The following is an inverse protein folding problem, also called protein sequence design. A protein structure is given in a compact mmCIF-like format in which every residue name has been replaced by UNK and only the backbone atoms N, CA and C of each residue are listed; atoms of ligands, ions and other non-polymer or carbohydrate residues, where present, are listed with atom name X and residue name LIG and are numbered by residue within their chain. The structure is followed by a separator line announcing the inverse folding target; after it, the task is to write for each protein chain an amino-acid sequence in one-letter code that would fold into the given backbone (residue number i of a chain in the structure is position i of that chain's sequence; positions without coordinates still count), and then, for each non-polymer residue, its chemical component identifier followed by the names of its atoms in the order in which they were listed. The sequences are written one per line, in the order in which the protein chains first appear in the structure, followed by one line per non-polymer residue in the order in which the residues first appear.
data_IF_634116215315
#
_entry.id   IF_634116215315
#
_cell.length_a   1.000
_cell.length_b   1.000
_cell.length_c   1.000
_cell.angle_alpha   90.00
_cell.angle_beta   90.00
_cell.angle_gamma   90.00
#
_symmetry.space_group_name_H-M   'P 1'
#
loop_
_entity.id
_entity.type
_entity.pdbx_description
1 polymer ?
#
# COMPACT_ATOMS: atom_id res chain seq x y z
N UNK A 1 5.52 46.39 -21.64
CA UNK A 1 5.89 45.83 -20.25
C UNK A 1 6.76 45.03 -20.71
N UNK A 2 7.89 44.63 -20.24
CA UNK A 2 8.93 43.25 -20.60
C UNK A 2 8.82 42.37 -19.15
N UNK A 3 7.83 41.15 -19.98
CA UNK A 3 7.87 40.32 -18.96
C UNK A 3 9.20 39.18 -18.96
N UNK A 4 10.01 39.53 -17.57
CA UNK A 4 11.24 38.93 -17.83
C UNK A 4 11.23 37.70 -17.19
N UNK A 5 11.24 35.91 -17.68
CA UNK A 5 11.06 34.99 -17.48
C UNK A 5 12.47 34.75 -16.87
N UNK A 6 12.25 34.18 -15.36
CA UNK A 6 13.69 33.88 -15.17
C UNK A 6 13.84 32.64 -15.07
N UNK A 7 14.49 32.16 -16.47
CA UNK A 7 15.05 30.75 -16.40
C UNK A 7 15.96 30.16 -15.44
N UNK A 8 15.88 29.06 -14.77
CA UNK A 8 16.16 28.31 -14.15
C UNK A 8 16.50 26.79 -14.65
N UNK A 9 18.27 26.77 -14.93
CA UNK A 9 18.08 25.27 -14.94
C UNK A 9 19.25 24.58 -13.81
N UNK A 10 18.59 23.22 -13.94
CA UNK A 10 18.56 22.52 -12.77
C UNK A 10 19.33 20.97 -13.61
N UNK A 11 20.39 20.16 -13.08
CA UNK A 11 20.71 18.69 -13.24
C UNK A 11 19.44 18.12 -13.17
N UNK A 12 18.41 18.25 -12.09
CA UNK A 12 17.76 17.64 -11.75
C UNK A 12 16.09 18.07 -10.83
N UNK A 13 15.25 17.74 -11.04
CA UNK A 13 14.16 18.24 -10.17
C UNK A 13 13.32 17.40 -9.52
N UNK A 14 14.04 16.35 -9.02
CA UNK A 14 13.11 15.17 -8.22
C UNK A 14 12.01 15.68 -7.02
N UNK A 15 12.48 17.07 -5.84
CA UNK A 15 11.34 17.38 -5.47
C UNK A 15 10.17 18.35 -6.32
N UNK A 16 10.51 18.59 -6.68
CA UNK A 16 9.57 19.18 -7.90
C UNK A 16 8.64 18.25 -8.20
N UNK A 17 9.06 17.26 -8.99
CA UNK A 17 8.16 15.84 -9.40
C UNK A 17 7.51 15.24 -8.30
N UNK A 18 8.18 14.74 -7.40
CA UNK A 18 7.24 14.48 -5.87
C UNK A 18 6.14 15.15 -5.56
N UNK A 19 6.46 16.68 -5.68
CA UNK A 19 5.43 17.06 -5.14
C UNK A 19 4.11 17.17 -5.91
N UNK A 20 4.57 17.13 -7.15
CA UNK A 20 3.79 17.53 -8.37
C UNK A 20 2.83 16.24 -8.39
N UNK A 21 3.35 15.18 -7.91
CA UNK A 21 2.57 13.89 -8.06
C UNK A 21 1.62 14.04 -6.99
N UNK A 22 2.28 14.33 -5.39
CA UNK A 22 1.37 14.73 -4.24
C UNK A 22 0.43 15.09 -4.94
N UNK A 23 -0.09 16.51 -5.46
CA UNK A 23 -0.78 17.63 -5.64
C UNK A 23 -1.54 16.75 -6.71
N UNK A 24 -0.80 16.07 -7.69
CA UNK A 24 -2.16 15.21 -8.55
C UNK A 24 -2.94 14.07 -7.72
N UNK A 25 -2.36 13.80 -7.01
CA UNK A 25 -3.34 12.65 -5.98
C UNK A 25 -4.16 13.37 -5.24
N UNK A 26 -3.96 14.09 -4.49
CA UNK A 26 -4.85 14.97 -4.28
C UNK A 26 -6.29 15.89 -4.85
N UNK A 27 -5.70 16.01 -6.54
CA UNK A 27 -6.74 16.98 -6.84
C UNK A 27 -7.51 15.86 -7.81
N UNK A 28 -7.05 14.66 -8.03
CA UNK A 28 -7.85 13.61 -8.43
C UNK A 28 -8.60 12.61 -7.66
N UNK A 29 -8.54 12.48 -6.38
CA UNK A 29 -9.32 11.55 -5.69
C UNK A 29 -10.53 12.25 -5.63
N UNK A 30 -11.36 10.71 -6.05
CA UNK A 30 -12.80 10.78 -6.08
C UNK A 30 -13.73 11.04 -4.52
N UNK A 31 -14.68 10.91 -4.49
CA UNK A 31 -15.76 11.53 -3.22
C UNK A 31 -15.22 10.20 -2.33
N UNK A 32 -15.35 9.01 -2.97
CA UNK A 32 -15.10 8.02 -1.75
C UNK A 32 -13.48 7.59 -1.63
N UNK A 33 -12.53 8.31 -1.94
CA UNK A 33 -11.18 8.21 -1.25
C UNK A 33 -10.93 7.45 -2.76
N UNK A 34 -11.19 6.89 -3.83
CA UNK A 34 -10.27 6.15 -4.57
C UNK A 34 -9.59 7.20 -6.24
N UNK A 35 -8.68 6.36 -6.49
CA UNK A 35 -7.94 6.89 -7.66
C UNK A 35 -8.59 5.98 -8.72
N UNK A 36 -9.47 5.98 -9.90
CA UNK A 36 -10.56 5.26 -10.34
C UNK A 36 -9.16 4.75 -11.46
N UNK A 37 -9.11 3.72 -12.46
CA UNK A 37 -8.39 3.33 -13.12
C UNK A 37 -9.53 3.40 -14.40
N UNK A 38 -9.50 4.22 -15.26
CA UNK A 38 -9.85 4.66 -16.25
C UNK A 38 -10.26 3.73 -17.58
N UNK A 39 -10.07 2.48 -17.12
CA UNK A 39 -9.56 1.88 -18.68
C UNK A 39 -10.20 -0.25 -17.73
N UNK A 40 -10.57 -0.83 -18.77
CA UNK A 40 -10.91 -2.09 -18.77
C UNK A 40 -9.40 -2.51 -18.50
N UNK A 41 -9.66 -3.84 -17.49
CA UNK A 41 -8.40 -4.66 -17.56
C UNK A 41 -8.83 -5.50 -17.60
N UNK A 42 -8.80 -7.03 -18.73
CA UNK A 42 -8.67 -8.49 -18.87
C UNK A 42 -7.49 -9.54 -18.34
N UNK A 43 -7.97 -10.41 -17.31
CA UNK A 43 -6.98 -11.53 -17.10
C UNK A 43 -7.12 -12.64 -17.25
N UNK A 44 -6.81 -13.28 -17.13
CA UNK A 44 -6.63 -14.81 -17.03
C UNK A 44 -7.68 -15.14 -19.00
N UNK A 45 -6.99 -14.79 -20.00
CA UNK A 45 -7.73 -14.87 -21.00
C UNK A 45 -9.29 -14.34 -21.32
N UNK A 46 -9.04 -13.16 -20.51
CA UNK A 46 -11.14 -12.70 -20.57
C UNK A 46 -11.68 -12.94 -19.26
N UNK A 47 -11.11 -14.32 -19.09
CA UNK A 47 -11.89 -15.07 -17.82
C UNK A 47 -12.22 -14.64 -16.27
N UNK A 48 -11.32 -13.09 -16.41
CA UNK A 48 -11.60 -11.92 -14.96
C UNK A 48 -11.60 -10.57 -15.98
N UNK A 49 -12.56 -9.88 -15.77
CA UNK A 49 -12.84 -8.45 -16.29
C UNK A 49 -13.04 -7.34 -15.05
N UNK A 50 -12.28 -6.57 -15.05
CA UNK A 50 -12.70 -5.27 -14.52
C UNK A 50 -13.11 -3.92 -15.68
N UNK A 51 -14.26 -3.84 -15.56
CA UNK A 51 -14.68 -2.68 -16.39
C UNK A 51 -13.93 -1.14 -15.75
N UNK A 52 -13.83 -0.14 -16.61
CA UNK A 52 -13.11 1.00 -16.27
C UNK A 52 -13.77 1.35 -15.20
N UNK A 53 -12.75 2.14 -14.55
CA UNK A 53 -13.72 2.69 -12.44
C UNK A 53 -13.30 1.72 -11.85
N UNK A 54 -12.44 0.72 -11.68
CA UNK A 54 -12.18 0.24 -10.74
C UNK A 54 -11.21 0.24 -10.17
N UNK A 55 -10.57 -0.12 -8.34
CA UNK A 55 -9.62 0.00 -7.83
C UNK A 55 -8.71 -0.80 -7.31
N UNK A 56 -7.42 -0.27 -7.43
CA UNK A 56 -6.71 -1.48 -6.51
C UNK A 56 -5.70 -0.75 -5.43
N UNK A 57 -5.65 -1.93 -4.72
CA UNK A 57 -5.16 -2.05 -3.52
C UNK A 57 -3.56 -1.12 -3.26
N UNK A 58 -2.89 -1.58 -4.50
CA UNK A 58 -1.76 -1.39 -4.67
C UNK A 58 -1.59 0.02 -4.94
N UNK A 59 -2.50 0.62 -5.86
CA UNK A 59 -2.83 2.15 -6.07
C UNK A 59 -2.96 2.73 -5.07
N UNK A 60 -3.87 2.56 -3.95
CA UNK A 60 -4.50 2.94 -2.85
C UNK A 60 -3.16 2.81 -2.02
N UNK A 61 -2.65 1.97 -1.75
CA UNK A 61 -1.26 1.60 -1.15
C UNK A 61 0.09 2.45 -1.40
N UNK A 62 0.49 3.00 -2.82
CA UNK A 62 1.00 3.57 -3.54
C UNK A 62 0.82 5.40 -3.09
N UNK A 63 -0.41 5.39 -3.11
CA UNK A 63 -0.80 6.80 -3.18
C UNK A 63 -1.07 7.62 -1.45
N UNK A 64 -0.97 6.15 -0.77
CA UNK A 64 -1.05 6.75 0.42
C UNK A 64 0.49 6.58 1.14
N UNK A 65 1.19 6.06 0.65
CA UNK A 65 2.63 6.28 0.75
C UNK A 65 3.61 7.39 0.24
N UNK A 66 3.39 7.84 -1.02
CA UNK A 66 3.20 9.32 -1.80
C UNK A 66 2.91 10.61 -0.23
N UNK A 67 1.29 10.49 -0.18
CA UNK A 67 0.76 11.55 0.74
C UNK A 67 1.75 11.77 2.02
N UNK A 68 1.65 10.34 2.82
CA UNK A 68 2.19 10.55 3.82
C UNK A 68 3.58 11.06 4.04
N UNK A 69 4.33 10.80 2.94
CA UNK A 69 5.98 11.33 2.68
C UNK A 69 5.77 13.00 2.24
N UNK A 70 4.34 13.03 1.22
CA UNK A 70 4.45 14.72 1.12
C UNK A 70 4.17 15.64 2.36
N UNK A 71 3.29 14.67 3.99
CA UNK A 71 3.19 15.18 4.77
C UNK A 71 4.01 15.96 5.34
N UNK A 72 5.36 14.57 5.82
CA UNK A 72 6.32 14.70 6.02
C UNK A 72 7.31 15.70 5.79
N UNK A 73 7.57 15.79 4.41
CA UNK A 73 8.12 17.06 4.47
C UNK A 73 7.86 18.42 4.01
N UNK A 74 6.40 18.53 4.24
CA UNK A 74 5.60 20.19 3.75
C UNK A 74 4.65 20.69 5.21
N UNK A 75 4.31 19.45 6.12
CA UNK A 75 3.52 19.64 6.75
C UNK A 75 2.46 20.28 6.76
N UNK A 76 2.02 19.46 5.69
CA UNK A 76 0.77 20.07 4.75
C UNK A 76 -0.69 19.20 4.90
N UNK A 77 -1.31 19.72 5.61
CA UNK A 77 -1.80 18.57 6.53
C UNK A 77 -3.44 17.77 5.50
N UNK A 78 -3.54 18.39 4.01
CA UNK A 78 -4.41 18.34 3.14
C UNK A 78 -4.11 17.22 2.35
N UNK A 79 -2.74 15.85 2.56
CA UNK A 79 -2.17 15.16 2.18
C UNK A 79 -2.55 14.09 3.11
N UNK A 80 -2.36 14.39 4.52
CA UNK A 80 -3.07 13.00 5.15
C UNK A 80 -4.73 13.00 5.05
N UNK A 81 -5.04 14.04 4.88
CA UNK A 81 -6.66 13.97 4.60
C UNK A 81 -6.73 13.22 3.58
N UNK A 82 -6.44 13.34 2.26
CA UNK A 82 -6.22 12.32 1.51
C UNK A 82 -6.02 10.92 1.48
N UNK A 83 -4.95 10.57 1.95
CA UNK A 83 -4.62 9.58 2.43
C UNK A 83 -5.32 8.83 3.54
N UNK A 84 -6.10 9.28 4.35
CA UNK A 84 -6.99 9.12 5.19
C UNK A 84 -8.15 8.54 4.44
N UNK A 85 -8.96 9.35 3.57
CA UNK A 85 -10.07 8.93 2.54
C UNK A 85 -9.77 7.96 1.95
N UNK A 86 -8.87 7.53 2.03
CA UNK A 86 -7.96 6.26 0.67
C UNK A 86 -8.34 5.20 1.18
N UNK A 87 -8.13 5.12 3.18
CA UNK A 87 -8.61 3.60 3.51
C UNK A 87 -10.00 3.38 3.58
N UNK A 88 -11.09 4.19 3.04
CA UNK A 88 -12.63 3.38 2.29
C UNK A 88 -12.36 2.59 2.13
N UNK A 89 -11.55 2.34 0.91
CA UNK A 89 -11.52 1.35 -0.30
C UNK A 89 -10.91 0.05 0.36
N UNK A 90 -10.22 0.41 1.83
CA UNK A 90 -10.14 -0.91 2.51
C UNK A 90 -10.91 -2.11 3.66
N UNK A 91 -11.99 -0.66 3.47
CA UNK A 91 -12.88 -0.95 4.48
C UNK A 91 -14.23 -1.96 3.27
N UNK A 92 -14.40 -1.78 2.48
CA UNK A 92 -15.54 -2.05 1.27
C UNK A 92 -15.15 -3.19 0.75
N UNK A 93 -16.11 -4.01 0.80
CA UNK A 93 -15.97 -5.36 -0.37
C UNK A 93 -15.71 -5.22 -1.89
N UNK A 94 -15.00 -5.83 -2.31
CA UNK A 94 -14.36 -6.03 -3.59
C UNK A 94 -15.34 -6.22 -4.45
N UNK A 95 -16.72 -6.33 -4.43
CA UNK A 95 -17.62 -6.98 -5.53
C UNK A 95 -18.32 -6.00 -4.81
N UNK A 96 -18.83 -4.75 -3.91
CA UNK A 96 -19.18 -3.51 -3.73
C UNK A 96 -18.37 -2.25 -4.12
N UNK A 97 -17.31 -2.37 -5.01
CA UNK A 97 -16.38 -1.13 -5.85
C UNK A 97 -15.62 -0.64 -4.41
N UNK A 98 -14.72 -1.52 -3.60
CA UNK A 98 -14.14 -1.70 -2.67
C UNK A 98 -12.42 -2.51 -3.09
N UNK A 99 -11.72 -2.59 -2.02
CA UNK A 99 -10.72 -3.26 -2.64
C UNK A 99 -10.32 -4.39 -1.14
N UNK A 100 -11.54 -4.84 -0.64
CA UNK A 100 -11.32 -5.82 0.54
C UNK A 100 -12.02 -7.18 0.14
N UNK A 101 -11.47 -8.30 0.07
CA UNK A 101 -11.43 -9.55 0.42
C UNK A 101 -11.62 -10.41 1.14
N UNK A 102 -12.13 -11.68 1.48
CA UNK A 102 -11.73 -12.63 2.28
C UNK A 102 -11.20 -13.90 1.98
N UNK A 103 -10.13 -14.70 1.96
CA UNK A 103 -9.85 -16.13 1.71
C UNK A 103 -9.80 -16.58 2.86
N UNK A 104 -10.34 -17.71 3.18
CA UNK A 104 -10.38 -18.92 4.66
C UNK A 104 -10.04 -17.77 5.81
N UNK A 105 -11.24 -17.13 5.90
CA UNK A 105 -11.41 -16.68 6.82
C UNK A 105 -9.92 -14.97 7.13
N UNK A 106 -9.31 -14.80 6.25
CA UNK A 106 -8.40 -13.67 6.61
C UNK A 106 -8.68 -12.95 5.10
N UNK A 107 -7.90 -11.52 5.37
CA UNK A 107 -8.58 -10.47 5.18
C UNK A 107 -7.28 -10.07 4.07
N UNK A 108 -8.00 -9.49 2.87
CA UNK A 108 -7.17 -9.79 1.60
C UNK A 108 -7.19 -8.71 0.83
N UNK A 109 -6.64 -7.60 0.33
CA UNK A 109 -6.60 -6.38 -0.19
C UNK A 109 -5.98 -6.53 -1.19
N UNK A 110 -7.25 -6.79 -2.39
CA UNK A 110 -6.97 -6.82 -4.06
C UNK A 110 -6.24 -5.53 -4.80
N UNK A 111 -5.07 -5.92 -5.83
CA UNK A 111 -4.32 -5.23 -6.51
C UNK A 111 -5.59 -5.20 -7.69
N UNK A 112 -6.08 -6.18 -7.89
CA UNK A 112 -7.20 -6.39 -9.13
C UNK A 112 -8.65 -6.95 -8.52
N UNK A 113 -9.28 -6.16 -7.95
CA UNK A 113 -10.87 -6.96 -7.11
C UNK A 113 -12.00 -7.61 -8.31
N UNK A 114 -11.53 -8.59 -8.87
CA UNK A 114 -12.24 -9.62 -9.96
C UNK A 114 -12.84 -10.35 -8.82
N UNK A 115 -14.14 -10.69 -9.70
CA UNK A 115 -15.07 -12.07 -9.08
C UNK A 115 -14.32 -13.07 -10.27
N UNK A 116 -14.12 -14.34 -9.68
CA UNK A 116 -13.30 -14.74 -7.94
C UNK A 116 -12.17 -13.87 -8.02
N UNK A 117 -12.08 -13.83 -6.84
CA UNK A 117 -10.61 -13.46 -6.27
C UNK A 117 -9.28 -13.44 -6.91
N UNK A 118 -8.51 -12.39 -7.23
CA UNK A 118 -7.14 -13.17 -8.01
C UNK A 118 -6.18 -12.96 -6.96
N UNK A 119 -5.94 -12.60 -6.00
CA UNK A 119 -5.19 -12.89 -4.50
C UNK A 119 -3.77 -12.64 -5.06
N UNK A 120 -3.77 -11.05 -5.64
CA UNK A 120 -2.01 -11.10 -6.50
C UNK A 120 -1.07 -10.64 -5.07
N UNK A 121 -0.50 -11.11 -4.79
CA UNK A 121 0.79 -11.38 -3.73
C UNK A 121 1.64 -9.44 -3.41
N UNK A 122 2.47 -9.22 -4.82
CA UNK A 122 2.72 -8.02 -4.46
C UNK A 122 1.94 -6.99 -4.08
N UNK A 123 0.95 -6.74 -4.55
CA UNK A 123 0.05 -5.60 -4.53
C UNK A 123 -0.55 -5.26 -3.14
N UNK A 124 -0.88 -6.68 -2.91
CA UNK A 124 -0.97 -7.06 -1.07
C UNK A 124 -0.10 -6.31 -0.25
N UNK A 125 1.18 -6.87 -0.33
CA UNK A 125 2.64 -5.73 0.24
C UNK A 125 2.41 -4.58 0.17
N UNK A 126 2.07 -4.62 -1.19
CA UNK A 126 2.38 -2.54 -1.36
C UNK A 126 1.43 -2.13 -0.23
N UNK A 127 0.20 -2.57 -0.76
CA UNK A 127 -0.81 -2.54 0.08
C UNK A 127 -0.53 -2.24 1.67
N UNK A 128 0.31 -2.84 2.21
CA UNK A 128 0.40 -2.69 3.90
C UNK A 128 1.18 -2.18 3.58
N UNK A 129 2.38 -1.87 3.30
CA UNK A 129 3.47 -0.65 3.09
C UNK A 129 2.96 0.47 3.24
N UNK A 130 1.73 0.77 2.38
CA UNK A 130 1.19 2.43 2.60
C UNK A 130 0.34 2.19 3.52
N UNK A 131 -0.07 1.95 4.26
CA UNK A 131 -1.15 1.35 5.28
C UNK A 131 -0.19 1.56 6.75
N UNK A 132 0.93 0.70 7.10
CA UNK A 132 2.11 1.20 7.32
C UNK A 132 2.48 2.74 7.32
N UNK A 133 2.84 3.04 6.46
CA UNK A 133 3.31 4.63 6.30
C UNK A 133 2.53 5.47 7.05
N UNK A 134 1.16 5.65 6.81
CA UNK A 134 -0.02 6.37 7.41
C UNK A 134 0.05 5.76 8.72
N UNK A 135 0.08 4.67 9.56
CA UNK A 135 0.15 4.53 10.87
C UNK A 135 0.97 5.21 11.97
N UNK A 136 2.33 5.16 11.27
CA UNK A 136 3.70 5.66 11.63
C UNK A 136 4.03 6.97 11.39
N UNK A 137 3.28 7.83 10.66
CA UNK A 137 3.27 9.20 10.85
C UNK A 137 3.53 9.88 11.97
N UNK A 138 4.71 10.47 12.30
CA UNK A 138 4.46 11.56 13.19
C UNK A 138 3.88 12.56 12.68
N UNK A 139 2.40 12.77 13.52
CA UNK A 139 1.64 13.91 13.70
C UNK A 139 2.24 15.24 14.07
N UNK A 140 2.79 16.14 13.60
CA UNK A 140 3.34 16.91 14.17
C UNK A 140 2.09 18.36 14.35
N UNK A 141 1.68 17.63 15.91
CA UNK A 141 0.54 18.50 16.81
C UNK A 141 0.11 17.90 18.00
N UNK A 142 1.07 17.17 18.80
CA UNK A 142 1.09 16.94 20.27
C UNK A 142 1.34 18.18 20.46
N UNK A 143 0.73 18.77 21.65
CA UNK A 143 0.06 19.79 22.78
C UNK A 143 1.65 19.55 23.32
N UNK A 144 2.84 20.17 22.97
CA UNK A 144 4.27 20.26 23.29
C UNK A 144 3.83 21.40 24.39
N UNK A 145 3.32 20.70 25.65
CA UNK A 145 3.64 21.62 27.10
C UNK A 145 4.51 22.58 27.29
N UNK A 146 5.17 23.37 26.76
CA UNK A 146 6.65 23.93 27.00
C UNK A 146 6.10 24.75 28.66
N UNK A 147 6.90 24.69 29.93
CA UNK A 147 6.68 25.38 30.97
C UNK A 147 7.48 26.34 30.97
N UNK A 148 7.22 27.17 31.08
CA UNK A 148 8.16 28.42 31.13
C UNK A 148 8.02 29.27 32.63
N UNK A 149 8.79 29.22 33.54
CA UNK A 149 8.96 29.84 35.03
C UNK A 149 7.67 29.63 35.35
N UNK A 150 6.93 28.17 35.42
CA UNK A 150 5.57 28.40 36.07
C UNK A 150 4.30 28.89 35.38
N UNK A 151 4.48 29.03 34.31
CA UNK A 151 3.38 29.49 33.34
C UNK A 151 3.26 28.60 32.77
N UNK A 152 1.81 27.81 32.90
CA UNK A 152 1.20 27.47 31.27
C UNK A 152 1.24 27.93 30.08
N UNK A 153 2.17 28.37 29.40
CA UNK A 153 2.01 28.77 27.86
C UNK A 153 1.44 27.95 26.96
N UNK A 154 0.01 28.22 26.59
CA UNK A 154 -0.90 27.12 26.22
C UNK A 154 -0.51 28.01 24.02
N UNK A 155 0.89 27.40 23.84
CA UNK A 155 1.13 28.03 22.45
C UNK A 155 -0.60 27.21 21.08
N UNK A 156 -0.86 27.48 20.75
CA UNK A 156 -1.99 26.63 20.14
C UNK A 156 -1.15 26.33 18.98
N UNK A 157 -0.87 25.33 19.31
CA UNK A 157 -0.80 24.57 18.08
C UNK A 157 -1.40 24.42 17.04
N UNK A 158 -1.63 24.68 16.20
CA UNK A 158 -2.35 24.41 15.21
C UNK A 158 -3.09 22.73 14.97
N UNK A 159 -4.42 22.63 15.65
CA UNK A 159 -4.58 21.31 16.50
C UNK A 159 -4.88 20.66 14.87
N UNK A 160 -4.40 19.63 14.37
CA UNK A 160 -4.35 18.89 13.62
C UNK A 160 -5.76 18.27 13.49
N UNK A 161 -6.69 18.23 12.39
CA UNK A 161 -8.52 17.34 12.09
C UNK A 161 -8.31 16.47 12.84
N UNK A 162 -9.30 15.96 13.41
CA UNK A 162 -9.63 14.31 14.26
C UNK A 162 -9.68 13.31 13.38
N UNK A 163 -9.84 13.96 11.77
CA UNK A 163 -9.74 12.94 11.09
C UNK A 163 -8.56 12.77 10.59
N UNK A 164 -7.72 13.28 10.84
CA UNK A 164 -6.29 12.83 10.37
C UNK A 164 -5.87 11.89 11.19
N UNK A 165 -5.79 12.31 12.81
CA UNK A 165 -5.86 11.38 13.65
C UNK A 165 -6.30 10.11 13.65
N UNK A 166 -7.65 10.00 13.67
CA UNK A 166 -8.15 8.74 13.33
C UNK A 166 -8.04 8.32 11.85
N UNK A 167 -7.48 8.46 10.50
CA UNK A 167 -6.97 7.64 9.53
C UNK A 167 -5.72 7.13 10.25
N UNK A 168 -4.76 7.54 10.87
CA UNK A 168 -3.40 7.00 10.75
C UNK A 168 -4.16 6.01 12.11
N UNK A 169 -4.95 5.55 12.93
CA UNK A 169 -5.48 4.28 13.94
C UNK A 169 -6.41 3.84 12.92
N UNK A 170 -6.89 4.35 12.23
CA UNK A 170 -7.21 3.18 11.40
C UNK A 170 -6.97 2.55 10.44
N UNK A 171 -5.40 3.31 9.83
CA UNK A 171 -4.13 2.70 8.50
C UNK A 171 -4.03 1.38 9.92
N UNK A 172 -3.22 2.04 11.43
CA UNK A 172 -3.01 0.65 11.73
C UNK A 172 -3.69 -0.72 12.02
N UNK A 173 -5.31 -0.50 12.15
CA UNK A 173 -5.88 -1.88 12.29
C UNK A 173 -6.06 -2.42 10.90
N UNK A 174 -6.03 -1.34 10.16
CA UNK A 174 -5.90 -2.27 8.88
C UNK A 174 -4.50 -3.06 8.59
N UNK A 175 -3.36 -2.44 8.69
CA UNK A 175 -1.93 -2.95 8.64
C UNK A 175 -2.26 -4.14 9.35
N UNK A 176 -2.23 -4.41 10.84
CA UNK A 176 -2.44 -5.02 11.68
C UNK A 176 -2.97 -6.26 11.05
N UNK A 177 -4.29 -6.09 10.55
CA UNK A 177 -4.95 -7.34 10.08
C UNK A 177 -4.92 -7.98 8.84
N UNK A 178 -4.13 -6.85 8.38
CA UNK A 178 -3.52 -7.56 6.94
C UNK A 178 -1.84 -8.36 7.19
N UNK A 179 -1.56 -7.84 7.64
CA UNK A 179 -0.08 -8.53 7.93
C UNK A 179 -0.43 -10.30 8.85
N UNK A 180 -1.51 -10.25 9.81
CA UNK A 180 -2.27 -11.63 9.95
C UNK A 180 -2.01 -12.60 8.54
N UNK A 181 -3.14 -12.42 8.41
CA UNK A 181 -3.41 -12.65 6.71
C UNK A 181 -2.45 -12.82 5.72
N UNK A 182 -1.15 -12.06 5.33
CA UNK A 182 -0.06 -12.59 4.83
C UNK A 182 0.68 -13.35 5.46
N UNK A 183 0.53 -13.44 7.05
CA UNK A 183 1.45 -14.28 7.54
C UNK A 183 0.54 -15.76 7.25
N UNK A 184 -0.65 -15.55 7.51
CA UNK A 184 -1.53 -17.29 7.13
C UNK A 184 -1.40 -17.81 5.52
N UNK A 185 -1.29 -16.72 4.98
CA UNK A 185 -1.50 -17.37 3.09
C UNK A 185 -0.38 -17.23 2.73
N UNK A 186 0.95 -16.59 3.09
CA UNK A 186 2.15 -16.79 2.54
C UNK A 186 2.85 -18.11 1.96
N UNK A 187 1.77 -19.02 2.63
CA UNK A 187 2.79 -20.86 2.18
C UNK A 187 1.51 -21.27 1.08
N UNK A 188 1.12 -20.22 0.97
CA UNK A 188 -0.18 -20.85 -0.25
C UNK A 188 0.70 -20.18 -2.00
N UNK A 189 1.70 -19.43 -1.46
CA UNK A 189 2.68 -19.01 -2.84
C UNK A 189 4.00 -19.78 -3.07
N UNK A 190 4.32 -20.09 -2.07
CA UNK A 190 5.47 -21.28 -2.13
C UNK A 190 5.77 -22.47 -3.07
N UNK A 191 6.16 -22.90 -4.38
CA UNK A 191 6.05 -23.59 -4.98
C UNK A 191 6.94 -25.12 -4.50
N UNK A 192 7.70 -24.59 -3.37
CA UNK A 192 9.48 -25.19 -3.05
C UNK A 192 10.07 -25.04 -4.61
N UNK A 193 10.47 -24.20 -5.14
CA UNK A 193 11.19 -23.47 -5.78
C UNK A 193 11.13 -22.30 -6.19
N UNK A 194 10.04 -21.57 -6.45
CA UNK A 194 9.82 -20.25 -6.77
C UNK A 194 8.81 -19.98 -5.47
N UNK A 195 8.34 -18.49 -6.14
CA UNK A 195 6.72 -17.93 -6.07
C UNK A 195 5.85 -18.04 -6.93
N UNK A 196 4.05 -17.91 -6.52
CA UNK A 196 3.19 -18.19 -7.46
C UNK A 196 2.40 -16.23 -7.37
N UNK A 197 2.35 -15.68 -8.52
CA UNK A 197 2.14 -14.59 -8.87
C UNK A 197 0.50 -13.88 -7.82
N UNK A 198 -0.11 -15.20 -8.60
CA UNK A 198 -1.57 -14.75 -7.50
C UNK A 198 -2.41 -16.10 -7.24
N UNK A 199 -3.39 -16.29 -6.70
CA UNK A 199 -4.12 -17.62 -6.19
C UNK A 199 -5.24 -17.71 -7.63
N UNK A 200 -5.48 -16.88 -8.15
CA UNK A 200 -6.59 -17.32 -9.37
C UNK A 200 -6.47 -19.10 -10.05
N UNK A 201 -5.44 -20.12 -9.35
CA UNK A 201 -5.71 -20.97 -10.02
C UNK A 201 -6.55 -21.89 -9.32
N UNK A 202 -6.76 -21.29 -7.65
CA UNK A 202 -8.24 -22.05 -6.84
C UNK A 202 -9.38 -21.64 -7.46
N UNK A 203 -9.42 -20.25 -7.64
CA UNK A 203 -10.67 -19.91 -8.26
C UNK A 203 -11.59 -20.23 -9.24
N UNK A 204 -10.17 -20.41 -10.49
CA UNK A 204 -10.04 -20.34 -11.71
C UNK A 204 -10.07 -21.94 -12.45
N UNK A 205 -9.82 -23.10 -11.43
CA UNK A 205 -9.20 -24.24 -11.15
C UNK A 205 -8.48 -24.20 -12.45
N UNK A 206 -7.80 -23.75 -12.79
CA UNK A 206 -6.30 -23.87 -13.84
C UNK A 206 -5.13 -24.12 -12.81
N UNK A 207 -4.13 -24.11 -14.11
CA UNK A 207 -2.64 -23.87 -13.69
C UNK A 207 -2.74 -22.75 -13.12
N UNK A 208 -1.22 -23.49 -11.93
CA UNK A 208 -0.61 -22.14 -11.19
C UNK A 208 0.32 -21.07 -11.91
N UNK A 209 -0.67 -19.06 -11.80
CA UNK A 209 0.15 -18.32 -12.76
C UNK A 209 1.40 -18.24 -11.62
N UNK A 210 2.90 -19.01 -11.90
CA UNK A 210 4.04 -18.51 -11.85
C UNK A 210 4.66 -17.21 -11.68
N UNK A 211 5.09 -16.92 -10.40
CA UNK A 211 5.94 -15.61 -10.67
C UNK A 211 7.40 -15.67 -11.89
N UNK A 212 7.51 -14.84 -12.76
CA UNK A 212 8.49 -14.41 -13.53
C UNK A 212 9.49 -13.85 -12.20
N UNK A 213 10.93 -14.61 -12.83
CA UNK A 213 12.12 -14.21 -11.59
C UNK A 213 12.19 -12.59 -10.94
N UNK A 214 11.97 -11.81 -11.82
CA UNK A 214 11.32 -10.71 -11.57
C UNK A 214 10.43 -10.43 -10.59
N UNK A 215 9.23 -10.90 -11.01
CA UNK A 215 8.57 -10.28 -9.66
C UNK A 215 8.89 -11.50 -8.45
N UNK A 216 9.69 -12.64 -8.33
CA UNK A 216 9.85 -13.66 -7.36
C UNK A 216 10.69 -12.64 -6.86
N UNK A 217 11.79 -11.97 -7.07
CA UNK A 217 12.66 -10.80 -6.86
C UNK A 217 11.89 -9.54 -5.69
N UNK A 218 10.81 -9.28 -6.63
CA UNK A 218 9.88 -8.12 -5.75
C UNK A 218 9.12 -8.90 -4.54
N UNK A 219 8.82 -9.82 -4.97
CA UNK A 219 8.35 -10.84 -3.62
C UNK A 219 9.44 -11.28 -2.21
N UNK A 220 10.49 -10.53 -2.66
CA UNK A 220 11.38 -11.56 -1.56
C UNK A 220 11.67 -9.61 -0.91
N UNK A 221 11.72 -8.63 -1.70
CA UNK A 221 12.30 -7.57 -1.63
C UNK A 221 11.53 -6.81 -0.59
N UNK A 222 10.08 -7.07 -0.66
CA UNK A 222 8.46 -6.52 -0.43
C UNK A 222 8.55 -7.37 1.46
N UNK A 223 8.83 -8.68 1.36
CA UNK A 223 9.19 -9.41 2.62
C UNK A 223 10.29 -8.95 3.69
N UNK A 224 10.71 -8.98 2.88
CA UNK A 224 12.01 -8.41 3.76
C UNK A 224 12.25 -7.01 4.24
N UNK A 225 11.69 -5.89 3.63
CA UNK A 225 10.86 -4.46 3.93
C UNK A 225 9.80 -4.89 5.09
N UNK A 226 8.57 -5.57 5.30
CA UNK A 226 7.95 -5.90 5.89
C UNK A 226 8.65 -6.65 7.19
N UNK A 227 9.52 -7.48 7.12
CA UNK A 227 10.32 -7.87 8.23
C UNK A 227 10.86 -6.85 8.93
N UNK A 228 11.65 -5.50 7.98
CA UNK A 228 12.39 -4.99 9.03
C UNK A 228 11.10 -4.36 9.91
N UNK A 229 9.96 -3.68 9.07
CA UNK A 229 9.70 -2.85 9.66
C UNK A 229 8.30 -3.88 11.34
N UNK A 230 8.52 -5.33 11.09
CA UNK A 230 7.43 -6.01 11.76
C UNK A 230 8.23 -6.48 13.05
N UNK A 231 9.60 -7.27 12.46
CA UNK A 231 10.18 -8.51 12.98
C UNK A 231 9.94 -9.53 12.65
N UNK A 232 8.76 -9.66 12.07
CA UNK A 232 8.08 -11.15 12.22
C UNK A 232 9.55 -12.16 11.31
N UNK A 233 9.26 -13.06 12.42
CA UNK A 233 10.19 -14.35 12.01
C UNK A 233 9.57 -15.32 11.04
N UNK A 234 8.24 -15.40 10.85
CA UNK A 234 7.76 -16.69 9.69
C UNK A 234 8.07 -15.57 8.73
N UNK A 235 8.04 -14.48 8.15
CA UNK A 235 8.22 -14.43 6.63
C UNK A 235 9.72 -13.92 6.92
N UNK A 236 10.66 -13.75 7.75
CA UNK A 236 11.77 -13.83 7.23
C UNK A 236 12.20 -14.97 6.86
N UNK A 237 11.85 -16.37 7.44
CA UNK A 237 12.32 -17.81 7.22
C UNK A 237 11.86 -17.66 5.90
N UNK A 238 10.37 -17.09 5.49
CA UNK A 238 10.07 -17.36 4.01
C UNK A 238 10.61 -16.54 2.92
N UNK A 239 11.01 -15.17 3.41
CA UNK A 239 12.58 -14.61 2.18
C UNK A 239 13.27 -14.98 2.34
N UNK A 240 14.00 -15.83 3.29
CA UNK A 240 15.56 -16.88 2.71
C UNK A 240 15.32 -17.38 2.38
N UNK A 241 14.31 -18.25 2.49
CA UNK A 241 14.06 -19.33 1.24
C UNK A 241 13.93 -19.21 0.38
N UNK A 242 13.24 -17.61 -0.27
CA UNK A 242 12.69 -17.53 -1.96
C UNK A 242 14.15 -17.14 -2.26
N UNK A 243 14.97 -16.18 -1.31
CA UNK A 243 16.62 -16.17 -1.67
C UNK A 243 17.18 -16.78 -2.35
N UNK A 244 17.03 -18.37 -1.68
CA UNK A 244 17.79 -19.50 -1.94
C UNK A 244 17.59 -20.01 -2.75
N UNK A 245 16.26 -20.50 -3.54
CA UNK A 245 15.40 -20.27 -4.75
C UNK A 245 16.02 -19.74 -5.71
N UNK A 246 16.55 -18.45 -5.64
CA UNK A 246 17.65 -17.67 -7.00
C UNK A 246 18.93 -18.19 -6.73
N UNK A 247 18.95 -19.22 -6.26
CA UNK A 247 20.26 -20.04 -6.73
C UNK A 247 20.17 -21.20 -6.84
N UNK A 248 18.99 -21.69 -7.34
CA UNK A 248 18.39 -23.02 -7.38
C UNK A 248 18.37 -24.15 -6.46
N UNK A 249 18.08 -23.43 -5.10
CA UNK A 249 17.86 -24.49 -3.92
C UNK A 249 16.32 -25.05 -4.08
N UNK A 250 15.76 -26.02 -3.64
CA UNK A 250 14.47 -26.19 -3.78
C UNK A 250 13.94 -26.51 -2.30
N UNK A 251 13.03 -26.76 -1.92
CA UNK A 251 12.77 -27.12 -0.83
C UNK A 251 12.83 -28.53 -0.54
N UNK A 252 12.91 -29.21 0.26
CA UNK A 252 13.70 -30.77 0.67
C UNK A 252 12.05 -31.16 0.27
N UNK A 253 12.32 -32.31 -0.54
CA UNK A 253 11.35 -33.85 -1.14
C UNK A 253 11.04 -34.76 -0.02
N UNK A 254 10.68 -35.68 0.01
CA UNK A 254 10.35 -37.07 1.14
C UNK A 254 11.15 -38.06 0.75
#
# INVERSE_FOLDING_TARGET
VVVRQRIEQSENAHRKSFLTAADWLVSNQDNIGGWPVPVERAIADRRLVLPAGWYSAMAQGHGISLLTRAYASTHNVSYLAAAGKALHLFEKDANEGGVRRELFGYVWYEEYPTSPGSFVLNGFMYALIGLYDLSAVSITGEDKIFMYHEVIVFIIAFSVPNDVRLGAERASVLFSVGLDSLRALLPLYDTGSGSIYDLRHIGLHSAPNLARWDYHAVHVYLLKWLVQISGDKTLNETADRWIAYSWGKKAKHN
#
